data_IF_180584014762
#
_entry.id   IF_180584014762
#
_cell.length_a   1.000
_cell.length_b   1.000
_cell.length_c   1.000
_cell.angle_alpha   90.00
_cell.angle_beta   90.00
_cell.angle_gamma   90.00
#
_symmetry.space_group_name_H-M   'P 1'
#
loop_
_entity.id
_entity.type
_entity.pdbx_description
1 polymer ?
#
# COMPACT_ATOMS: atom_id res chain seq x y z
N UNK A 1 8.42 -5.31 -14.84
CA UNK A 1 7.70 -4.47 -13.79
C UNK A 1 6.82 -6.01 -13.27
N UNK A 2 7.12 -5.97 -11.92
CA UNK A 2 6.63 -7.34 -11.08
C UNK A 2 5.05 -7.63 -11.52
N UNK A 3 4.29 -8.78 -11.79
CA UNK A 3 3.42 -9.46 -12.37
C UNK A 3 3.09 -10.05 -11.02
N UNK A 4 1.64 -9.75 -10.14
CA UNK A 4 1.77 -10.45 -8.91
C UNK A 4 0.71 -11.74 -9.42
N UNK A 5 0.17 -11.84 -10.67
CA UNK A 5 -0.57 -13.17 -11.61
C UNK A 5 0.42 -14.39 -11.35
N UNK A 6 2.07 -13.75 -11.59
CA UNK A 6 2.77 -15.16 -12.22
C UNK A 6 3.78 -15.72 -11.11
N UNK A 7 3.97 -15.00 -10.26
CA UNK A 7 4.47 -15.39 -8.90
C UNK A 7 4.52 -14.96 -8.29
N UNK A 8 3.59 -15.65 -6.99
CA UNK A 8 3.14 -15.35 -5.61
C UNK A 8 3.93 -15.57 -4.29
N UNK A 9 4.38 -15.03 -3.25
CA UNK A 9 4.71 -15.65 -2.79
C UNK A 9 4.05 -15.42 -1.32
N UNK A 10 3.67 -16.77 -0.61
CA UNK A 10 2.99 -16.54 0.69
C UNK A 10 3.20 -15.88 2.06
N UNK A 11 2.84 -14.87 2.35
CA UNK A 11 3.03 -14.33 2.95
C UNK A 11 2.23 -14.55 4.61
N UNK A 12 2.98 -14.57 6.06
CA UNK A 12 1.35 -13.86 7.19
C UNK A 12 2.02 -12.59 7.49
N UNK A 13 0.64 -12.13 7.07
CA UNK A 13 0.53 -10.18 7.70
C UNK A 13 -0.96 -10.51 9.18
N UNK A 14 -0.28 -9.63 10.24
CA UNK A 14 -1.04 -9.57 10.80
C UNK A 14 -1.82 -7.84 10.57
N UNK A 15 -2.85 -7.75 10.75
CA UNK A 15 -3.38 -6.35 10.32
C UNK A 15 -4.19 -5.50 11.40
N UNK A 16 -4.01 -4.61 11.76
CA UNK A 16 -4.72 -3.55 12.76
C UNK A 16 -6.15 -3.73 12.72
N UNK A 17 -6.51 -3.94 14.34
CA UNK A 17 -7.76 -4.38 14.43
C UNK A 17 -8.93 -3.04 13.62
N UNK A 18 -9.80 -3.68 13.04
CA UNK A 18 -10.59 -3.33 11.76
C UNK A 18 -10.14 -2.92 10.53
N UNK A 19 -9.06 -3.03 10.27
CA UNK A 19 -8.55 -3.04 9.00
C UNK A 19 -8.55 -3.84 7.54
N UNK A 20 -9.28 -4.86 8.23
CA UNK A 20 -9.71 -5.89 7.54
C UNK A 20 -10.67 -5.99 6.90
N UNK A 21 -11.52 -5.48 7.85
CA UNK A 21 -12.99 -5.03 7.38
C UNK A 21 -13.28 -3.40 6.62
N UNK A 22 -12.21 -2.76 6.83
CA UNK A 22 -12.41 -1.49 5.83
C UNK A 22 -12.09 -2.28 4.54
N UNK A 23 -11.11 -2.77 4.64
CA UNK A 23 -10.32 -3.15 2.82
C UNK A 23 -11.69 -4.09 2.41
N UNK A 24 -12.17 -5.19 3.17
CA UNK A 24 -13.23 -5.74 2.67
C UNK A 24 -14.14 -5.13 1.76
N UNK A 25 -14.54 -4.12 2.81
CA UNK A 25 -15.54 -3.13 2.48
C UNK A 25 -15.49 -2.48 1.25
N UNK A 26 -14.01 -1.66 1.15
CA UNK A 26 -13.34 -1.13 -0.19
C UNK A 26 -13.85 -2.38 -0.91
N UNK A 27 -12.96 -3.48 -1.52
CA UNK A 27 -12.82 -4.63 -2.00
C UNK A 27 -14.42 -4.51 -2.72
N UNK A 28 -15.39 -4.58 -2.04
CA UNK A 28 -17.34 -5.34 -2.53
C UNK A 28 -17.48 -3.80 -3.75
N UNK A 29 -16.65 -2.92 -3.17
CA UNK A 29 -17.54 -1.64 -4.40
C UNK A 29 -17.14 -1.31 -5.76
N UNK A 30 -15.51 -2.74 -5.73
CA UNK A 30 -15.13 -2.33 -6.97
C UNK A 30 -14.91 -4.01 -7.41
N UNK A 31 -14.92 -4.16 -8.57
CA UNK A 31 -14.98 -5.50 -9.90
C UNK A 31 -13.76 -5.44 -9.92
N UNK A 32 -13.21 -6.75 -9.68
CA UNK A 32 -11.99 -7.19 -9.75
C UNK A 32 -10.87 -7.05 -8.64
N UNK A 33 -11.43 -6.51 -7.53
CA UNK A 33 -10.54 -6.02 -6.55
C UNK A 33 -10.79 -6.99 -5.59
N UNK A 34 -9.91 -7.31 -4.71
CA UNK A 34 -9.36 -8.76 -3.77
C UNK A 34 -8.75 -7.70 -2.55
N UNK A 35 -8.85 -8.84 -1.77
CA UNK A 35 -8.31 -8.15 -0.04
C UNK A 35 -6.71 -8.45 -0.56
N UNK A 36 -6.36 -9.69 -1.53
CA UNK A 36 -4.65 -9.27 -2.07
C UNK A 36 -4.47 -8.87 -2.92
N UNK A 37 -4.95 -8.61 -3.81
CA UNK A 37 -4.83 -7.89 -5.15
C UNK A 37 -4.47 -5.99 -4.62
N UNK A 38 -5.52 -5.44 -3.32
CA UNK A 38 -5.12 -4.47 -2.60
C UNK A 38 -4.09 -4.81 -1.89
N UNK A 39 -3.73 -5.60 -1.45
CA UNK A 39 -2.15 -5.31 -0.40
C UNK A 39 -1.35 -5.46 -0.64
N UNK A 40 -1.46 -6.18 -2.28
CA UNK A 40 -0.28 -5.84 -3.37
C UNK A 40 0.44 -4.97 -3.63
N UNK A 41 -0.94 -4.08 -4.14
CA UNK A 41 -1.44 -2.66 -4.62
C UNK A 41 -0.73 -1.60 -3.72
N UNK A 42 -1.42 -1.87 -2.29
CA UNK A 42 -0.34 -1.02 -1.37
C UNK A 42 0.47 -1.30 -0.99
N UNK A 43 1.37 -2.45 -1.00
CA UNK A 43 2.98 -2.15 -0.76
C UNK A 43 3.86 -1.92 -1.39
N UNK A 44 3.29 -2.23 -2.89
CA UNK A 44 3.42 -1.11 -4.05
C UNK A 44 4.03 -0.16 -4.24
N UNK A 45 2.61 0.64 -3.54
CA UNK A 45 2.40 1.96 -3.79
C UNK A 45 3.45 2.66 -2.75
N UNK A 46 3.61 2.15 -2.01
CA UNK A 46 4.04 2.76 -0.52
C UNK A 46 5.60 2.34 -0.83
N UNK A 47 6.39 1.32 -1.25
CA UNK A 47 7.88 1.12 -1.94
C UNK A 47 7.64 2.32 -2.99
N UNK A 48 6.83 2.46 -3.65
CA UNK A 48 7.22 3.69 -4.68
C UNK A 48 7.13 5.13 -4.10
N UNK A 49 6.53 5.09 -3.62
CA UNK A 49 6.47 6.37 -2.69
C UNK A 49 7.59 6.52 -2.04
N UNK A 50 7.93 5.84 -0.90
CA UNK A 50 9.65 5.79 -0.11
C UNK A 50 10.80 6.26 -1.48
N UNK A 51 10.52 5.37 -2.31
CA UNK A 51 11.81 5.57 -3.18
C UNK A 51 11.68 7.27 -3.73
N UNK A 52 10.62 7.66 -3.84
CA UNK A 52 10.17 8.82 -5.07
C UNK A 52 11.09 10.04 -3.77
N UNK A 53 10.55 9.78 -2.66
CA UNK A 53 10.65 10.69 -1.18
C UNK A 53 12.66 10.34 -1.35
N UNK A 54 13.06 9.51 -0.94
CA UNK A 54 14.69 9.22 -1.12
C UNK A 54 15.25 9.72 -1.83
N UNK A 55 14.38 9.73 -3.18
CA UNK A 55 15.26 10.23 -4.80
C UNK A 55 15.11 12.02 -4.89
N UNK A 56 14.23 12.36 -4.03
CA UNK A 56 13.68 14.07 -4.22
C UNK A 56 13.05 14.07 -4.84
N UNK A 57 12.53 13.33 -5.62
CA UNK A 57 11.40 13.77 -6.46
C UNK A 57 10.04 14.26 -5.91
N UNK A 58 9.71 13.90 -4.03
CA UNK A 58 8.47 14.62 -3.45
C UNK A 58 9.39 14.34 -2.33
N UNK A 59 9.22 15.62 -1.78
CA UNK A 59 8.89 15.84 -0.21
C UNK A 59 7.87 15.58 0.51
N UNK A 60 8.96 15.33 1.47
CA UNK A 60 7.56 14.41 2.46
C UNK A 60 6.41 15.49 2.75
N UNK A 61 7.30 17.37 3.41
CA UNK A 61 6.31 17.97 3.51
C UNK A 61 5.02 18.32 2.94
N UNK A 62 5.58 18.11 1.56
CA UNK A 62 4.04 18.15 0.03
C UNK A 62 3.07 17.32 0.58
N UNK A 63 3.66 16.30 0.97
CA UNK A 63 2.60 15.18 1.07
C UNK A 63 1.39 16.09 2.20
N UNK A 64 -0.06 14.60 1.71
CA UNK A 64 -1.09 15.89 3.14
C UNK A 64 -0.80 14.93 4.45
N UNK A 65 -1.57 15.60 5.57
CA UNK A 65 -0.62 15.88 6.34
C UNK A 65 -1.21 14.35 6.98
N UNK A 66 -2.05 13.52 6.63
CA UNK A 66 -2.40 12.28 7.47
C UNK A 66 -1.45 11.14 6.92
N UNK A 67 -0.72 11.55 5.70
CA UNK A 67 -0.02 10.59 4.96
C UNK A 67 1.54 10.68 5.62
N UNK A 68 1.96 11.94 5.83
CA UNK A 68 3.13 11.96 6.63
C UNK A 68 3.52 11.29 7.39
N UNK A 69 2.68 10.37 8.60
CA UNK A 69 2.92 9.48 9.28
C UNK A 69 3.67 8.61 8.64
N UNK A 70 3.25 7.94 7.81
CA UNK A 70 3.07 6.71 7.02
C UNK A 70 5.29 6.67 6.64
N UNK A 71 5.67 7.83 6.46
CA UNK A 71 7.29 8.06 6.16
C UNK A 71 8.05 8.93 7.15
N UNK A 72 7.62 8.79 8.36
CA UNK A 72 8.89 8.93 9.55
C UNK A 72 10.31 8.45 9.21
N UNK A 73 11.03 9.21 9.37
CA UNK A 73 12.25 8.63 9.14
C UNK A 73 12.84 7.60 7.64
N UNK A 74 11.95 8.45 6.58
CA UNK A 74 12.83 8.55 5.41
C UNK A 74 13.46 9.98 4.83
#
# INVERSE_FOLDING_TARGET
MYSWNDHTEAISARLAPGLKSRIDYHCQQYKGKNRNKFLNEAAEFMLEAVADIQCGNVKREDLPKNWQRFFRGI
#
